data_IF_513788589072
#
_entry.id   IF_513788589072
#
_cell.length_a   1.000
_cell.length_b   1.000
_cell.length_c   1.000
_cell.angle_alpha   90.00
_cell.angle_beta   90.00
_cell.angle_gamma   90.00
#
_symmetry.space_group_name_H-M   'P 1'
#
loop_
_entity.id
_entity.type
_entity.pdbx_description
1 polymer ?
#
# COMPACT_ATOMS: atom_id res chain seq x y z
N UNK A 1 -49.42 -45.59 94.97
CA UNK A 1 -48.32 -44.06 94.42
C UNK A 1 -47.36 -44.25 95.29
N UNK A 2 -46.38 -44.04 94.81
CA UNK A 2 -45.97 -42.74 93.91
C UNK A 2 -45.21 -43.67 93.12
N UNK A 3 -44.88 -42.70 91.78
CA UNK A 3 -44.14 -41.16 90.91
C UNK A 3 -43.47 -41.61 90.78
N UNK A 4 -43.57 -40.58 89.10
CA UNK A 4 -43.10 -40.29 87.66
C UNK A 4 -41.17 -40.07 87.85
N UNK A 5 -40.47 -40.67 87.21
CA UNK A 5 -39.50 -39.80 86.56
C UNK A 5 -39.16 -39.91 84.70
N UNK A 6 -39.58 -39.46 84.20
CA UNK A 6 -39.41 -39.20 82.90
C UNK A 6 -38.59 -38.33 82.66
N UNK A 7 -37.38 -39.12 82.06
CA UNK A 7 -36.31 -37.99 81.29
C UNK A 7 -36.39 -37.76 80.34
N UNK A 8 -36.41 -36.56 79.97
CA UNK A 8 -36.17 -35.74 79.02
C UNK A 8 -35.44 -35.46 78.70
N UNK A 9 -34.62 -35.96 77.63
CA UNK A 9 -33.49 -36.06 76.83
C UNK A 9 -33.74 -34.73 75.71
N UNK A 10 -32.81 -33.69 76.11
CA UNK A 10 -32.68 -32.21 75.74
C UNK A 10 -32.09 -32.79 74.22
N UNK A 11 -32.58 -32.88 73.04
CA UNK A 11 -32.24 -33.05 72.07
C UNK A 11 -31.68 -31.42 71.94
N UNK A 12 -30.41 -31.31 71.69
CA UNK A 12 -29.65 -29.64 71.48
C UNK A 12 -30.28 -29.33 69.96
N UNK A 13 -30.71 -29.01 69.36
CA UNK A 13 -31.58 -28.34 67.86
C UNK A 13 -30.04 -27.90 67.57
N UNK A 14 -29.72 -28.85 66.69
CA UNK A 14 -28.18 -28.60 65.30
C UNK A 14 -28.44 -27.17 65.21
N UNK A 15 -27.51 -25.97 65.14
CA UNK A 15 -27.53 -25.29 64.33
C UNK A 15 -27.55 -25.15 63.10
N UNK A 16 -28.68 -24.70 62.51
CA UNK A 16 -28.75 -24.80 60.95
C UNK A 16 -27.83 -23.64 60.23
N UNK A 17 -27.08 -24.07 59.74
CA UNK A 17 -25.95 -23.76 58.90
C UNK A 17 -27.02 -22.98 57.51
N UNK A 18 -27.12 -21.54 57.78
CA UNK A 18 -28.02 -21.31 56.75
C UNK A 18 -27.43 -21.17 55.75
N UNK A 19 -27.70 -21.46 54.62
CA UNK A 19 -27.27 -22.02 53.23
C UNK A 19 -27.16 -21.00 52.62
N UNK A 20 -26.01 -19.99 52.05
CA UNK A 20 -26.36 -18.51 52.23
C UNK A 20 -26.40 -18.55 50.37
N UNK A 21 -27.73 -18.16 50.26
CA UNK A 21 -28.29 -18.50 49.00
C UNK A 21 -27.83 -17.18 48.47
N UNK A 22 -27.67 -17.02 47.01
CA UNK A 22 -27.24 -15.90 46.18
C UNK A 22 -27.63 -14.64 45.89
N UNK A 23 -27.26 -13.80 46.81
CA UNK A 23 -27.69 -12.14 46.93
C UNK A 23 -28.37 -11.64 45.56
N UNK A 24 -29.68 -11.18 45.26
CA UNK A 24 -29.73 -10.35 44.18
C UNK A 24 -28.62 -9.21 43.90
N UNK A 25 -27.60 -8.69 44.64
CA UNK A 25 -26.93 -7.65 44.83
C UNK A 25 -25.51 -8.60 43.96
N UNK A 26 -25.09 -9.89 44.87
CA UNK A 26 -23.94 -10.34 44.23
C UNK A 26 -24.49 -10.89 41.91
N UNK A 27 -25.79 -11.13 42.42
CA UNK A 27 -26.10 -11.67 40.66
C UNK A 27 -25.50 -10.35 40.07
N UNK A 28 -25.95 -9.26 40.60
CA UNK A 28 -26.74 -8.27 39.71
C UNK A 28 -25.12 -7.34 39.41
N UNK A 29 -24.01 -7.30 40.57
CA UNK A 29 -22.80 -7.02 40.73
C UNK A 29 -21.77 -8.16 39.41
N UNK A 30 -22.20 -9.33 39.49
CA UNK A 30 -21.57 -10.16 38.43
C UNK A 30 -22.11 -10.03 37.37
N UNK A 31 -23.13 -9.53 37.19
CA UNK A 31 -23.35 -9.46 35.30
C UNK A 31 -22.91 -8.16 34.71
N UNK A 32 -22.74 -7.14 35.94
CA UNK A 32 -22.30 -6.09 35.54
C UNK A 32 -20.73 -5.86 34.97
N UNK A 33 -19.84 -6.66 35.28
CA UNK A 33 -18.70 -6.86 35.79
C UNK A 33 -18.25 -8.04 34.48
N UNK A 34 -19.62 -8.86 33.85
CA UNK A 34 -19.05 -9.94 33.08
C UNK A 34 -19.64 -8.95 31.68
N UNK A 35 -21.04 -8.45 31.58
CA UNK A 35 -21.25 -7.44 30.99
C UNK A 35 -19.95 -6.16 30.48
N UNK A 36 -19.21 -5.42 31.26
CA UNK A 36 -18.18 -4.53 30.57
C UNK A 36 -16.70 -4.90 30.28
N UNK A 37 -16.86 -6.23 30.86
CA UNK A 37 -15.54 -7.12 30.31
C UNK A 37 -15.90 -7.56 28.94
N UNK A 38 -16.83 -7.92 28.39
CA UNK A 38 -17.39 -8.21 27.10
C UNK A 38 -17.03 -6.93 26.25
N UNK A 39 -18.16 -5.71 26.45
CA UNK A 39 -17.89 -4.51 26.23
C UNK A 39 -16.40 -4.24 25.86
N UNK A 40 -15.64 -4.47 26.96
CA UNK A 40 -14.27 -3.96 26.92
C UNK A 40 -13.98 -4.84 25.78
N UNK A 41 -13.63 -5.93 25.88
CA UNK A 41 -13.03 -7.20 24.81
C UNK A 41 -13.25 -6.78 23.68
N UNK A 42 -14.64 -7.01 23.32
CA UNK A 42 -15.29 -6.50 21.90
C UNK A 42 -14.54 -4.87 20.97
N UNK A 43 -14.40 -3.68 21.94
CA UNK A 43 -13.91 -2.95 21.82
C UNK A 43 -12.30 -2.79 21.39
N UNK A 44 -11.56 -3.24 22.17
CA UNK A 44 -10.36 -3.90 21.92
C UNK A 44 -10.07 -4.64 20.47
N UNK A 45 -11.34 -5.66 20.05
CA UNK A 45 -10.82 -6.36 19.11
C UNK A 45 -11.36 -5.52 17.39
N UNK A 46 -12.16 -4.73 18.00
CA UNK A 46 -12.85 -3.60 16.81
C UNK A 46 -10.81 -2.46 16.52
N UNK A 47 -10.49 -1.68 17.42
CA UNK A 47 -9.88 -1.22 17.69
C UNK A 47 -8.34 -2.26 16.87
N UNK A 48 -7.98 -3.41 16.98
CA UNK A 48 -6.99 -4.07 16.65
C UNK A 48 -7.60 -4.54 15.11
N UNK A 49 -8.23 -4.79 14.26
CA UNK A 49 -8.66 -4.95 13.41
C UNK A 49 -8.49 -3.76 12.73
N UNK A 50 -8.86 -2.60 12.87
CA UNK A 50 -8.70 -1.68 12.29
C UNK A 50 -7.20 -1.29 12.07
N UNK A 51 -6.09 -1.02 13.54
CA UNK A 51 -5.11 -1.22 13.18
C UNK A 51 -4.08 -2.15 12.37
N UNK A 52 -4.76 -3.41 12.37
CA UNK A 52 -4.28 -4.61 11.64
C UNK A 52 -3.95 -4.20 10.35
N UNK A 53 -5.46 -3.45 9.75
CA UNK A 53 -5.84 -3.06 8.36
C UNK A 53 -4.64 -2.02 7.58
N UNK A 54 -4.23 -0.87 9.12
CA UNK A 54 -3.73 0.23 9.00
C UNK A 54 -2.27 -0.06 8.50
N UNK A 55 -1.83 -1.16 8.88
CA UNK A 55 -0.30 -1.65 9.03
C UNK A 55 -0.27 -2.69 8.06
N UNK A 56 -1.33 -3.25 7.03
CA UNK A 56 -0.90 -3.73 6.17
C UNK A 56 -1.18 -2.90 5.38
N UNK A 57 -2.23 -1.69 5.04
CA UNK A 57 -2.04 -0.76 3.91
C UNK A 57 -0.64 0.48 4.07
N UNK A 58 -0.09 0.47 5.25
CA UNK A 58 1.61 1.12 5.47
C UNK A 58 2.64 0.24 4.82
N UNK A 59 2.39 -1.39 5.34
CA UNK A 59 3.52 -1.99 4.85
C UNK A 59 3.55 -2.30 3.01
N UNK A 60 2.10 -2.19 2.56
CA UNK A 60 2.33 -2.50 1.16
C UNK A 60 2.36 -0.67 0.38
N UNK A 61 2.33 0.51 1.05
CA UNK A 61 2.65 2.07 0.73
C UNK A 61 3.93 2.04 0.68
N UNK A 62 4.71 1.18 1.41
CA UNK A 62 6.27 1.42 1.42
C UNK A 62 6.87 -0.09 0.87
N UNK A 63 6.31 -0.80 0.27
CA UNK A 63 6.97 -1.89 -0.57
C UNK A 63 6.84 -0.70 -2.45
N UNK A 64 5.22 0.03 -2.21
CA UNK A 64 5.14 0.42 -3.38
C UNK A 64 5.69 2.08 -3.86
N UNK A 65 6.06 2.34 -2.51
CA UNK A 65 7.29 3.24 -2.51
C UNK A 65 8.71 3.03 -2.90
N UNK A 66 9.03 1.88 -2.34
CA UNK A 66 10.97 1.58 -2.53
C UNK A 66 10.73 1.08 -3.62
N UNK A 67 9.53 0.37 -4.45
CA UNK A 67 9.22 0.16 -5.72
C UNK A 67 9.40 0.90 -6.82
N UNK A 68 8.77 2.34 -6.62
CA UNK A 68 8.61 3.24 -7.60
C UNK A 68 10.17 3.36 -7.66
N UNK A 69 10.67 3.88 -6.33
CA UNK A 69 12.37 4.82 -6.13
C UNK A 69 12.97 3.70 -6.86
N UNK A 70 13.01 2.28 -7.10
CA UNK A 70 13.52 1.49 -7.71
C UNK A 70 13.49 1.70 -9.44
N UNK A 71 12.37 1.84 -9.12
CA UNK A 71 11.91 2.16 -10.73
C UNK A 71 12.18 3.43 -11.47
N UNK A 72 12.47 4.68 -10.99
CA UNK A 72 13.54 5.71 -11.15
C UNK A 72 15.21 5.85 -11.21
N UNK A 73 15.28 4.90 -10.95
CA UNK A 73 17.01 4.12 -10.15
C UNK A 73 17.19 3.94 -11.55
N UNK A 74 16.48 2.56 -12.08
CA UNK A 74 16.46 1.90 -13.46
C UNK A 74 15.89 2.59 -14.80
N UNK A 75 16.49 2.79 -15.59
CA UNK A 75 16.56 3.56 -16.61
C UNK A 75 15.11 3.00 -17.74
N UNK A 76 14.95 1.76 -17.65
CA UNK A 76 13.94 0.91 -17.98
C UNK A 76 12.96 -0.08 -17.19
N UNK A 77 12.30 0.79 -16.67
CA UNK A 77 11.76 -0.07 -15.86
C UNK A 77 10.07 -0.35 -15.74
N UNK A 78 10.10 1.55 -16.11
CA UNK A 78 8.76 2.26 -16.10
C UNK A 78 7.90 1.55 -17.37
N UNK A 79 6.54 1.35 -17.09
CA UNK A 79 5.61 0.51 -17.99
C UNK A 79 4.75 2.08 -19.00
N UNK A 80 4.92 1.99 -19.64
CA UNK A 80 3.50 3.21 -20.34
C UNK A 80 2.58 2.64 -21.41
N UNK A 81 1.47 2.41 -21.05
CA UNK A 81 0.74 1.63 -21.33
C UNK A 81 -0.76 2.99 -22.12
N UNK A 82 -1.39 2.29 -23.58
CA UNK A 82 -2.10 3.22 -24.27
C UNK A 82 -3.72 3.52 -23.25
N UNK A 83 -4.70 3.68 -23.55
CA UNK A 83 -6.07 3.61 -23.43
C UNK A 83 -6.60 2.42 -23.06
N UNK A 84 -6.02 1.02 -24.20
CA UNK A 84 -6.53 -0.45 -24.51
C UNK A 84 -5.56 -0.73 -22.85
N UNK A 85 -4.74 -0.17 -22.63
CA UNK A 85 -3.96 -1.37 -21.70
C UNK A 85 -2.95 -2.15 -22.42
N UNK A 86 -2.59 -1.92 -23.78
CA UNK A 86 -1.31 -2.01 -24.31
C UNK A 86 -0.39 -1.63 -24.19
N UNK A 87 0.55 -2.31 -24.13
CA UNK A 87 2.11 -1.77 -23.55
C UNK A 87 2.84 -1.24 -24.49
N UNK A 88 2.70 0.30 -24.35
CA UNK A 88 3.47 0.99 -25.63
C UNK A 88 5.20 1.29 -25.13
N UNK A 89 5.22 1.42 -24.20
CA UNK A 89 6.82 1.12 -23.62
C UNK A 89 7.06 -0.02 -22.75
N UNK A 90 7.65 -1.61 -23.44
CA UNK A 90 7.89 -1.84 -22.75
C UNK A 90 9.04 -2.32 -21.82
N UNK A 91 9.14 -2.93 -20.51
CA UNK A 91 10.61 -2.78 -19.73
C UNK A 91 11.06 -3.87 -20.29
N UNK A 92 12.65 -3.44 -20.73
CA UNK A 92 13.61 -4.74 -21.43
C UNK A 92 13.66 -5.81 -20.51
N UNK A 93 13.43 -6.02 -19.30
CA UNK A 93 13.02 -7.67 -18.38
C UNK A 93 12.36 -8.42 -18.56
N UNK A 94 11.06 -7.58 -19.58
CA UNK A 94 10.13 -8.52 -19.51
C UNK A 94 9.17 -8.86 -21.08
N UNK A 95 9.81 -8.13 -21.88
CA UNK A 95 9.89 -8.33 -23.56
C UNK A 95 10.99 -8.59 -23.99
N UNK A 96 11.45 -9.25 -25.42
CA UNK A 96 12.50 -9.35 -26.56
C UNK A 96 12.36 -7.34 -27.40
N UNK A 97 11.15 -7.07 -27.53
CA UNK A 97 10.78 -5.84 -27.91
C UNK A 97 11.93 -4.66 -26.87
N UNK A 98 12.66 -4.09 -27.64
CA UNK A 98 13.49 -2.86 -26.61
C UNK A 98 12.59 -1.73 -26.35
N UNK A 99 12.77 -1.16 -25.42
CA UNK A 99 12.04 -0.10 -24.43
C UNK A 99 13.06 1.15 -25.86
N UNK A 100 12.13 1.86 -26.50
CA UNK A 100 12.85 2.68 -27.36
C UNK A 100 13.01 4.27 -26.67
N UNK A 101 12.63 4.40 -25.60
CA UNK A 101 12.53 5.78 -24.77
C UNK A 101 13.31 5.22 -23.22
N UNK A 102 14.04 5.73 -23.04
CA UNK A 102 14.31 6.24 -21.54
C UNK A 102 13.09 6.23 -20.18
N UNK A 103 13.20 5.99 -19.79
CA UNK A 103 12.16 6.28 -18.37
C UNK A 103 12.22 7.98 -18.29
N UNK A 104 13.42 8.63 -18.51
CA UNK A 104 13.73 9.86 -17.88
C UNK A 104 12.64 10.82 -18.63
N UNK A 105 13.26 10.19 -20.20
CA UNK A 105 12.23 10.91 -21.51
C UNK A 105 10.83 10.71 -21.41
N UNK A 106 10.44 9.72 -21.39
CA UNK A 106 8.84 9.06 -21.23
C UNK A 106 8.59 10.41 -19.64
N UNK A 107 9.52 10.12 -18.64
CA UNK A 107 8.72 11.04 -17.39
C UNK A 107 8.83 12.77 -17.82
N UNK A 108 10.04 12.81 -18.57
CA UNK A 108 9.45 14.50 -18.86
C UNK A 108 8.88 15.38 -20.22
N UNK A 109 8.54 14.18 -21.20
CA UNK A 109 7.88 14.19 -22.12
C UNK A 109 6.24 14.60 -21.33
N UNK A 110 5.99 13.30 -20.56
CA UNK A 110 4.39 13.53 -19.62
C UNK A 110 4.45 15.00 -19.02
N UNK A 111 5.85 15.11 -18.01
CA UNK A 111 5.93 16.19 -17.41
C UNK A 111 5.65 17.82 -17.97
N UNK A 112 6.32 17.82 -19.23
CA UNK A 112 6.46 19.10 -20.53
C UNK A 112 4.79 19.28 -20.60
N UNK A 113 4.09 18.39 -20.86
CA UNK A 113 2.59 18.44 -21.27
C UNK A 113 1.65 18.81 -19.88
N UNK A 114 1.80 18.53 -18.94
CA UNK A 114 0.71 18.23 -17.73
C UNK A 114 0.90 18.81 -16.79
N UNK A 115 2.44 19.27 -16.36
CA UNK A 115 2.79 19.80 -15.50
C UNK A 115 3.21 18.89 -13.82
N UNK A 116 2.50 17.81 -14.16
CA UNK A 116 2.38 16.67 -13.02
C UNK A 116 2.51 15.30 -14.18
N UNK A 117 2.62 14.38 -13.26
CA UNK A 117 3.16 12.66 -13.76
C UNK A 117 2.46 12.39 -12.36
N UNK A 118 1.80 11.12 -13.13
CA UNK A 118 1.01 10.28 -12.54
C UNK A 118 1.04 8.84 -12.87
N UNK A 119 1.71 7.97 -11.59
CA UNK A 119 2.32 6.80 -11.58
C UNK A 119 1.51 5.63 -11.00
N UNK A 120 1.43 4.70 -11.42
CA UNK A 120 0.08 3.49 -10.53
C UNK A 120 1.66 2.57 -10.82
N UNK A 121 1.27 2.29 -8.98
CA UNK A 121 2.25 1.00 -8.36
C UNK A 121 1.32 -0.03 -8.56
N UNK A 122 1.22 -1.48 -8.79
CA UNK A 122 0.26 -2.45 -8.41
C UNK A 122 0.70 -3.82 -8.96
N UNK A 123 0.44 -4.62 -8.04
CA UNK A 123 0.67 -6.20 -8.08
C UNK A 123 0.27 -6.32 -9.25
N UNK A 124 0.81 -7.30 -10.13
CA UNK A 124 0.13 -8.36 -11.61
C UNK A 124 0.02 -9.32 -11.47
N UNK A 125 -0.57 -10.36 -11.70
CA UNK A 125 -0.59 -11.53 -12.15
C UNK A 125 -0.16 -12.22 -13.47
N UNK A 126 1.18 -12.41 -13.27
CA UNK A 126 1.69 -12.74 -14.43
C UNK A 126 1.77 -13.70 -14.99
N UNK A 127 1.27 -14.84 -16.28
CA UNK A 127 0.57 -16.10 -17.34
C UNK A 127 2.03 -16.46 -17.73
N UNK A 128 3.16 -16.22 -16.72
CA UNK A 128 4.50 -16.73 -17.12
C UNK A 128 4.15 -18.24 -17.94
N UNK A 129 4.61 -18.23 -19.61
CA UNK A 129 4.32 -19.69 -19.61
C UNK A 129 5.91 -20.84 -19.07
N UNK A 130 5.27 -20.85 -17.89
CA UNK A 130 6.27 -22.35 -17.05
C UNK A 130 6.46 -23.21 -17.81
N UNK A 131 7.57 -24.12 -18.45
CA UNK A 131 8.00 -24.90 -18.81
C UNK A 131 7.31 -26.02 -18.60
N UNK A 132 6.29 -26.15 -18.37
CA UNK A 132 5.32 -27.09 -18.48
C UNK A 132 3.95 -27.51 -19.48
N UNK A 133 4.24 -27.39 -20.56
CA UNK A 133 3.53 -27.90 -21.72
C UNK A 133 3.27 -29.45 -21.32
N UNK A 134 2.12 -29.68 -21.35
CA UNK A 134 1.44 -31.03 -21.35
C UNK A 134 0.83 -30.71 -22.90
N UNK A 135 1.29 -31.41 -24.16
CA UNK A 135 0.61 -31.59 -25.53
C UNK A 135 -0.42 -32.57 -24.92
N UNK A 136 -1.65 -32.34 -24.67
CA UNK A 136 -2.66 -33.36 -25.05
C UNK A 136 -3.05 -32.86 -26.36
N UNK A 137 -3.48 -33.80 -27.14
CA UNK A 137 -4.60 -33.94 -28.43
C UNK A 137 -3.95 -32.36 -29.36
N UNK A 138 -2.58 -31.66 -29.14
CA UNK A 138 -2.03 -30.66 -29.99
C UNK A 138 -2.63 -28.97 -29.38
N UNK A 139 -3.36 -28.98 -28.80
CA UNK A 139 -4.37 -28.59 -27.78
C UNK A 139 -3.12 -27.45 -26.67
N UNK A 140 -1.99 -26.60 -26.80
CA UNK A 140 -1.52 -25.85 -25.69
C UNK A 140 -2.14 -25.59 -24.63
N UNK A 141 -2.59 -26.31 -23.29
CA UNK A 141 -2.73 -25.64 -22.03
C UNK A 141 -2.00 -25.45 -21.00
N UNK A 142 -1.97 -23.97 -20.79
CA UNK A 142 -1.19 -23.10 -19.63
C UNK A 142 -1.56 -23.69 -18.19
N UNK A 143 -0.35 -23.83 -17.73
CA UNK A 143 -0.32 -23.54 -16.23
C UNK A 143 -0.99 -22.82 -15.94
N UNK A 144 -1.96 -22.06 -14.85
CA UNK A 144 -2.52 -21.03 -14.40
C UNK A 144 -2.09 -21.06 -13.28
N UNK A 145 -1.70 -21.81 -12.33
CA UNK A 145 -1.33 -22.46 -11.17
C UNK A 145 -0.58 -22.08 -10.29
N UNK A 146 0.74 -21.79 -11.16
CA UNK A 146 1.84 -21.24 -10.97
C UNK A 146 2.23 -19.92 -10.82
N UNK A 147 1.44 -18.51 -10.42
CA UNK A 147 1.06 -17.31 -10.96
C UNK A 147 1.81 -16.47 -10.29
N UNK A 148 3.41 -16.14 -10.56
CA UNK A 148 4.13 -15.03 -9.34
C UNK A 148 3.31 -14.17 -9.87
N UNK A 149 2.78 -13.24 -8.47
CA UNK A 149 2.75 -12.03 -8.43
C UNK A 149 3.95 -10.83 -8.48
N UNK A 150 3.97 -9.87 -9.49
CA UNK A 150 5.15 -9.09 -9.81
C UNK A 150 4.55 -7.75 -9.83
N UNK A 151 5.18 -6.62 -8.65
CA UNK A 151 4.86 -5.38 -8.34
C UNK A 151 5.52 -4.42 -9.49
N UNK A 152 4.59 -3.72 -10.29
CA UNK A 152 4.91 -2.93 -11.18
C UNK A 152 4.72 -1.64 -11.35
N UNK A 153 5.52 -1.05 -12.07
CA UNK A 153 5.11 0.47 -11.92
C UNK A 153 4.58 0.93 -13.27
N UNK A 154 4.25 1.79 -13.33
CA UNK A 154 3.16 2.16 -14.65
C UNK A 154 2.91 3.47 -14.80
N UNK A 155 3.32 4.26 -16.07
CA UNK A 155 3.41 5.49 -16.32
C UNK A 155 2.09 6.06 -16.84
N UNK A 156 0.69 6.74 -16.42
CA UNK A 156 -0.17 6.86 -16.90
C UNK A 156 0.10 8.13 -18.09
N UNK A 157 -0.54 7.30 -19.25
CA UNK A 157 -0.11 8.84 -20.19
C UNK A 157 -1.15 9.61 -20.83
N UNK A 158 -2.40 9.78 -20.22
CA UNK A 158 -3.46 10.76 -20.60
C UNK A 158 -4.49 10.55 -19.42
N UNK A 159 -4.39 10.15 -18.43
CA UNK A 159 -5.33 10.43 -17.40
C UNK A 159 -5.28 9.52 -16.36
N UNK A 160 -5.58 10.80 -14.95
CA UNK A 160 -5.14 10.07 -13.51
C UNK A 160 -6.11 9.28 -13.30
N UNK A 161 -6.55 8.55 -13.49
CA UNK A 161 -7.77 7.36 -13.51
C UNK A 161 -7.25 6.02 -14.80
N UNK A 162 -6.93 5.15 -13.65
CA UNK A 162 -6.09 3.81 -14.14
C UNK A 162 -7.81 3.18 -14.86
N UNK A 163 -7.49 3.40 -16.77
CA UNK A 163 -8.99 2.65 -17.03
C UNK A 163 -9.39 1.03 -17.08
N UNK A 164 -10.44 0.80 -16.02
CA UNK A 164 -10.43 -0.71 -16.03
C UNK A 164 -10.40 -1.54 -17.39
N UNK A 165 -10.25 -1.29 -18.56
CA UNK A 165 -9.68 -2.24 -19.56
C UNK A 165 -8.12 -2.01 -19.42
N UNK A 166 -7.33 -1.14 -18.52
CA UNK A 166 -5.90 -1.52 -18.40
C UNK A 166 -5.40 -2.47 -17.35
N UNK A 167 -6.52 -1.99 -16.57
CA UNK A 167 -6.77 -2.99 -15.24
C UNK A 167 -6.68 -4.74 -15.37
N UNK A 168 -7.87 -4.49 -16.43
CA UNK A 168 -7.98 -5.95 -17.26
C UNK A 168 -6.61 -6.54 -18.11
N UNK A 169 -6.23 -6.05 -19.07
CA UNK A 169 -5.53 -5.96 -19.87
C UNK A 169 -3.91 -6.76 -19.20
N UNK A 170 -4.01 -6.01 -17.66
CA UNK A 170 -2.62 -6.19 -17.12
C UNK A 170 -2.66 -7.31 -15.90
N UNK A 171 -3.92 -7.56 -16.04
CA UNK A 171 -4.13 -8.34 -14.74
C UNK A 171 -3.90 -8.52 -13.35
N UNK A 172 -4.32 -6.74 -13.42
CA UNK A 172 -3.80 -6.25 -12.01
C UNK A 172 -4.94 -6.94 -10.63
N UNK A 173 -3.91 -6.79 -9.64
CA UNK A 173 -4.62 -7.65 -8.48
C UNK A 173 -4.96 -6.65 -7.51
N UNK A 174 -5.78 -6.58 -6.21
CA UNK A 174 -5.77 -5.79 -5.22
C UNK A 174 -5.90 -4.39 -5.79
N UNK A 175 -5.81 -3.49 -5.01
CA UNK A 175 -5.51 -1.81 -4.86
C UNK A 175 -4.14 -1.42 -5.53
N UNK A 176 -4.55 -0.72 -6.57
CA UNK A 176 -3.30 0.28 -7.17
C UNK A 176 -3.53 1.40 -6.44
N UNK A 177 -2.07 1.36 -5.91
CA UNK A 177 -1.41 2.94 -5.42
C UNK A 177 -1.11 3.73 -6.35
N UNK A 178 -1.61 5.07 -6.31
CA UNK A 178 -1.58 5.87 -7.47
C UNK A 178 -0.61 7.01 -6.84
N UNK A 179 0.38 7.62 -7.29
CA UNK A 179 1.48 8.29 -6.73
C UNK A 179 1.30 9.95 -7.85
N UNK A 180 1.46 10.71 -7.47
CA UNK A 180 1.41 11.99 -7.64
C UNK A 180 2.98 12.22 -7.83
N UNK A 181 4.01 13.05 -8.90
CA UNK A 181 4.88 13.70 -8.97
C UNK A 181 4.85 14.93 -9.29
N UNK A 182 5.32 15.77 -8.66
CA UNK A 182 4.99 17.22 -9.23
C UNK A 182 6.88 17.86 -9.49
N UNK A 183 7.29 18.52 -10.12
CA UNK A 183 8.88 19.57 -9.47
C UNK A 183 8.40 20.68 -8.16
N UNK A 184 8.96 20.46 -6.99
CA UNK A 184 8.72 21.27 -6.45
C UNK A 184 9.44 22.82 -6.46
N UNK A 185 8.71 23.81 -6.33
CA UNK A 185 9.24 25.00 -6.84
C UNK A 185 10.02 25.75 -5.77
N UNK A 186 11.15 24.56 -4.64
CA UNK A 186 11.71 25.22 -3.88
C UNK A 186 12.65 25.83 -4.41
N UNK A 187 13.51 25.92 -5.45
CA UNK A 187 14.49 25.71 -6.09
C UNK A 187 13.77 27.28 -7.14
N UNK A 188 13.18 27.76 -6.81
CA UNK A 188 12.42 28.83 -7.72
C UNK A 188 13.44 30.47 -7.37
N UNK A 189 14.60 30.48 -8.21
CA UNK A 189 15.17 31.69 -7.48
C UNK A 189 16.77 31.04 -7.50
N UNK A 190 17.07 29.82 -7.69
CA UNK A 190 18.48 28.86 -7.77
C UNK A 190 18.94 28.36 -9.20
N UNK A 191 17.64 28.39 -10.28
CA UNK A 191 18.16 27.94 -11.55
C UNK A 191 18.45 29.02 -12.43
N UNK A 192 20.10 28.89 -12.95
CA UNK A 192 20.29 29.97 -13.76
C UNK A 192 19.32 29.90 -14.82
N UNK A 193 18.93 31.01 -15.19
CA UNK A 193 18.33 31.32 -16.52
C UNK A 193 19.40 30.89 -17.54
N UNK A 194 18.73 29.76 -18.37
CA UNK A 194 19.23 30.01 -19.45
C UNK A 194 19.02 31.12 -20.71
N UNK A 195 19.77 31.73 -21.25
CA UNK A 195 19.67 32.20 -22.31
C UNK A 195 19.59 31.45 -23.82
N UNK A 196 18.23 32.11 -24.27
CA UNK A 196 17.62 31.36 -25.56
C UNK A 196 18.22 31.36 -26.87
N UNK A 197 19.80 32.49 -26.58
CA UNK A 197 20.11 32.65 -27.90
C UNK A 197 21.51 32.31 -28.00
N UNK A 198 22.19 32.10 -26.42
CA UNK A 198 23.52 31.89 -26.51
C UNK A 198 23.66 30.12 -25.90
N UNK A 199 22.24 29.65 -25.77
CA UNK A 199 22.27 28.37 -24.52
C UNK A 199 23.23 28.70 -23.52
N UNK A 200 23.60 29.58 -23.01
CA UNK A 200 24.84 29.53 -21.76
C UNK A 200 23.77 29.84 -20.58
N UNK A 201 24.47 29.51 -18.91
CA UNK A 201 23.85 29.81 -18.12
C UNK A 201 23.79 31.42 -17.35
N UNK A 202 22.71 32.31 -16.99
CA UNK A 202 23.16 33.67 -16.99
C UNK A 202 23.77 34.02 -16.07
N UNK A 203 23.88 33.23 -14.84
CA UNK A 203 24.80 33.24 -13.71
C UNK A 203 26.11 32.60 -14.04
N UNK A 204 27.27 32.94 -14.05
CA UNK A 204 28.44 32.29 -14.63
C UNK A 204 29.10 32.50 -16.16
N UNK A 205 29.79 33.55 -16.51
CA UNK A 205 30.66 32.80 -17.42
C UNK A 205 31.84 32.53 -17.84
N UNK A 206 32.02 31.30 -18.30
CA UNK A 206 33.22 30.71 -18.76
C UNK A 206 34.08 31.74 -19.31
N UNK A 207 35.26 32.10 -18.72
CA UNK A 207 36.32 33.14 -19.54
C UNK A 207 37.21 31.83 -20.40
N UNK A 208 37.61 30.86 -20.41
CA UNK A 208 38.56 30.04 -20.50
C UNK A 208 39.57 29.90 -19.73
N UNK A 209 39.21 30.43 -18.40
CA UNK A 209 40.31 29.63 -17.39
C UNK A 209 39.64 29.41 -15.90
N UNK A 210 38.41 30.50 -15.82
CA UNK A 210 37.60 30.22 -14.81
C UNK A 210 36.20 30.58 -14.97
N UNK A 211 35.83 30.39 -14.14
CA UNK A 211 34.14 30.55 -13.98
C UNK A 211 33.86 32.04 -12.74
N UNK A 212 33.92 33.15 -13.74
CA UNK A 212 33.14 34.30 -13.01
C UNK A 212 31.85 34.34 -12.51
N UNK A 213 31.64 34.83 -11.24
CA UNK A 213 30.42 35.25 -11.28
C UNK A 213 30.05 36.63 -11.69
N UNK A 214 28.88 36.40 -12.36
CA UNK A 214 27.76 37.59 -12.82
C UNK A 214 27.11 38.52 -11.71
N UNK A 215 27.97 39.77 -11.04
CA UNK A 215 27.69 40.44 -10.01
C UNK A 215 26.06 41.38 -10.69
N UNK A 216 25.00 40.32 -11.08
CA UNK A 216 23.68 41.13 -10.81
C UNK A 216 23.28 41.98 -9.62
N UNK A 217 22.88 43.59 -9.59
CA UNK A 217 22.88 43.75 -8.96
C UNK A 217 21.01 43.80 -8.67
N UNK A 218 20.59 43.50 -7.88
CA UNK A 218 19.46 42.99 -7.45
C UNK A 218 18.42 43.86 -8.20
N UNK A 219 16.89 42.71 -8.61
CA UNK A 219 15.69 42.68 -7.98
C UNK A 219 15.42 41.47 -8.60
#
# INVERSE_FOLDING_TARGET
MPSNNFVMNSEKPSSSKSRSGFSLVEVTLALGIVGMAILSLVGILGATFQQADEIMQTNRALSAATRLIGAFDNPRSIVKFDSNGINTNPPSKFSSAASTVSNFELIYNEFQSNGTVWFYVYDRKISTPIEEFTQVDGVSTYNIYSNPTVTEVALASESPILNPKVANARNIVGNPIRVKVTLSKLLVGQRPAIDQITFEPTVGTWNGTSISPTTGSGV
#
